data_IF_290336968494
#
_entry.id   IF_290336968494
#
_cell.length_a   1.000
_cell.length_b   1.000
_cell.length_c   1.000
_cell.angle_alpha   90.00
_cell.angle_beta   90.00
_cell.angle_gamma   90.00
#
_symmetry.space_group_name_H-M   'P 1'
#
loop_
_entity.id
_entity.type
_entity.pdbx_description
1 polymer ?
#
# COMPACT_ATOMS: atom_id res chain seq x y z
N UNK A 1 10.39 -36.40 16.53
CA UNK A 1 9.66 -36.22 15.59
C UNK A 1 9.85 -34.60 15.27
N UNK A 2 10.20 -33.89 14.55
CA UNK A 2 10.19 -32.11 14.83
C UNK A 2 8.36 -31.91 14.48
N UNK A 3 8.01 -31.67 14.94
CA UNK A 3 7.16 -30.45 14.84
C UNK A 3 7.62 -29.14 14.10
N UNK A 4 6.80 -29.50 12.64
CA UNK A 4 6.48 -28.03 11.65
C UNK A 4 6.51 -27.17 12.27
N UNK A 5 7.79 -26.24 12.76
CA UNK A 5 7.58 -25.22 12.78
C UNK A 5 6.85 -24.16 11.66
N UNK A 6 5.30 -23.98 11.29
CA UNK A 6 5.04 -22.87 10.33
C UNK A 6 5.21 -21.89 10.70
N UNK A 7 6.14 -21.50 10.01
CA UNK A 7 6.84 -19.74 10.38
C UNK A 7 5.56 -18.89 9.94
N UNK A 8 5.77 -18.07 11.21
CA UNK A 8 4.65 -17.35 11.10
C UNK A 8 5.27 -15.97 9.90
N UNK A 9 4.25 -16.45 8.83
CA UNK A 9 3.70 -15.92 8.02
C UNK A 9 3.46 -14.17 8.13
N UNK A 10 4.74 -13.05 8.26
CA UNK A 10 4.69 -11.65 9.10
C UNK A 10 2.84 -11.08 8.15
N UNK A 11 1.93 -11.41 8.39
CA UNK A 11 0.79 -10.58 7.56
C UNK A 11 1.16 -9.17 8.22
N UNK A 12 1.18 -8.12 6.67
CA UNK A 12 0.84 -6.31 6.91
C UNK A 12 -0.19 -6.63 7.77
N UNK A 13 -0.20 -5.38 9.15
CA UNK A 13 -0.98 -5.25 10.46
C UNK A 13 -2.40 -4.06 9.49
N UNK A 14 -2.02 -3.83 8.53
CA UNK A 14 -3.13 -3.44 7.45
C UNK A 14 -2.80 -2.90 6.23
N UNK A 15 -3.14 -2.62 4.84
CA UNK A 15 -2.84 -2.12 3.68
C UNK A 15 -3.87 -0.25 3.86
N UNK A 16 -3.33 0.31 3.22
CA UNK A 16 -3.24 1.74 3.23
C UNK A 16 -3.59 2.00 1.86
N UNK A 17 -5.16 1.94 1.37
CA UNK A 17 -5.50 2.43 -0.49
C UNK A 17 -5.54 3.89 -0.35
N UNK A 18 -4.96 4.62 -1.26
CA UNK A 18 -4.66 5.40 -1.55
C UNK A 18 -5.06 6.02 -2.93
N UNK A 19 -6.26 6.36 -3.53
CA UNK A 19 -6.69 6.76 -5.07
C UNK A 19 -7.86 7.39 -4.90
N UNK A 20 -7.46 8.24 -5.92
CA UNK A 20 -8.98 9.51 -6.03
C UNK A 20 -10.31 9.03 -6.40
N UNK A 21 -10.02 7.92 -7.42
CA UNK A 21 -11.20 7.13 -8.01
C UNK A 21 -11.84 6.48 -6.41
N UNK A 22 -13.04 6.13 -6.34
CA UNK A 22 -13.99 6.08 -5.56
C UNK A 22 -14.13 4.58 -5.75
N UNK A 23 -14.50 4.29 -7.28
CA UNK A 23 -14.96 2.83 -7.55
C UNK A 23 -13.86 1.95 -7.23
N UNK A 24 -12.49 2.24 -7.53
CA UNK A 24 -11.15 1.85 -8.14
C UNK A 24 -10.71 1.72 -6.32
N UNK A 25 -11.08 2.69 -5.29
CA UNK A 25 -10.95 2.01 -4.16
C UNK A 25 -11.94 1.16 -3.42
N UNK A 26 -13.06 1.29 -4.33
CA UNK A 26 -13.87 0.18 -3.58
C UNK A 26 -13.62 -1.21 -3.80
N UNK A 27 -13.66 -1.57 -5.23
CA UNK A 27 -13.15 -2.37 -5.91
C UNK A 27 -12.16 -3.36 -4.95
N UNK A 28 -10.88 -2.50 -4.85
CA UNK A 28 -9.85 -3.08 -4.00
C UNK A 28 -10.03 -3.29 -2.60
N UNK A 29 -10.84 -2.32 -1.63
CA UNK A 29 -11.88 -3.00 -0.03
C UNK A 29 -12.21 -4.03 -0.40
N UNK A 30 -13.25 -4.29 -1.27
CA UNK A 30 -13.88 -5.54 -1.71
C UNK A 30 -12.78 -6.79 -1.80
N UNK A 31 -11.83 -6.64 -2.65
CA UNK A 31 -11.16 -7.56 -2.70
C UNK A 31 -10.07 -8.35 -1.30
N UNK A 32 -9.39 -7.02 -0.81
CA UNK A 32 -9.07 -6.89 0.18
C UNK A 32 -9.53 -7.54 1.29
N UNK A 33 -11.02 -7.25 1.64
CA UNK A 33 -11.73 -7.87 2.45
C UNK A 33 -12.23 -8.80 2.43
N UNK A 34 -12.37 -9.73 1.25
CA UNK A 34 -12.46 -11.01 0.84
C UNK A 34 -11.44 -12.00 1.02
N UNK A 35 -9.79 -11.32 0.95
CA UNK A 35 -8.79 -12.46 1.23
C UNK A 35 -8.28 -12.41 2.71
N UNK A 36 -9.69 -11.30 3.55
CA UNK A 36 -9.21 -11.23 4.92
C UNK A 36 -7.51 -10.13 5.03
N UNK A 37 -7.74 -9.70 4.77
CA UNK A 37 -6.40 -8.59 4.89
C UNK A 37 -7.21 -7.28 5.33
N UNK A 38 -6.74 -6.64 6.45
CA UNK A 38 -7.35 -5.20 6.83
C UNK A 38 -6.61 -4.01 6.25
N UNK A 39 -7.70 -3.44 6.19
CA UNK A 39 -7.17 -2.09 5.05
C UNK A 39 -7.85 -0.85 5.46
N UNK A 40 -7.56 0.29 4.92
CA UNK A 40 -7.73 2.04 5.51
C UNK A 40 -8.11 2.34 3.94
N UNK A 41 -8.95 3.14 3.60
CA UNK A 41 -8.69 3.72 2.55
C UNK A 41 -9.30 5.38 2.74
N UNK A 42 -7.97 5.89 1.63
CA UNK A 42 -8.31 7.21 1.90
C UNK A 42 -7.99 7.87 0.65
N UNK A 43 -8.80 9.25 0.03
CA UNK A 43 -9.31 9.63 -1.11
C UNK A 43 -8.26 10.93 -2.00
N UNK A 44 -7.33 10.81 -1.10
CA UNK A 44 -6.01 11.39 -1.21
C UNK A 44 -4.75 11.42 -0.52
N UNK A 45 -3.99 12.00 -0.54
CA UNK A 45 -3.04 12.00 0.45
C UNK A 45 -2.76 12.70 1.64
N UNK A 46 -3.69 13.49 2.05
CA UNK A 46 -4.19 14.35 2.99
C UNK A 46 -4.83 13.32 4.00
N UNK A 47 -5.81 12.81 3.26
CA UNK A 47 -6.59 11.87 4.38
C UNK A 47 -5.40 10.94 4.69
N UNK A 48 -4.85 10.50 3.80
CA UNK A 48 -3.91 8.96 3.80
C UNK A 48 -2.87 9.19 5.02
N UNK A 49 -1.94 10.62 5.09
CA UNK A 49 -1.48 11.29 6.45
C UNK A 49 -1.87 11.03 7.72
N UNK A 50 -3.65 11.61 7.29
CA UNK A 50 -3.89 11.73 8.82
C UNK A 50 -4.43 10.20 9.42
N UNK A 51 -4.72 9.28 8.35
CA UNK A 51 -4.79 8.12 8.27
C UNK A 51 -3.47 7.15 9.03
N UNK A 52 -2.34 7.82 8.27
CA UNK A 52 -1.22 6.78 9.19
C UNK A 52 -0.60 7.59 10.33
N UNK A 53 -0.77 8.94 10.97
CA UNK A 53 -0.80 9.14 11.77
C UNK A 53 -1.80 9.03 13.15
N UNK A 54 -3.36 8.04 13.21
CA UNK A 54 -3.98 7.89 13.81
C UNK A 54 -3.56 5.95 14.14
N UNK A 55 -3.21 5.64 13.41
CA UNK A 55 -3.37 3.98 13.12
C UNK A 55 -1.87 3.45 13.54
N UNK A 56 -1.93 2.19 14.10
CA UNK A 56 -0.66 1.83 14.14
C UNK A 56 0.22 1.45 13.09
N UNK A 57 0.70 1.90 12.72
CA UNK A 57 1.35 1.91 11.33
C UNK A 57 0.98 1.06 10.51
N UNK A 58 0.60 1.41 9.11
CA UNK A 58 0.43 0.37 7.48
C UNK A 58 1.30 0.11 7.61
N UNK A 59 1.58 -1.51 7.62
CA UNK A 59 2.88 -1.75 6.58
C UNK A 59 3.26 -1.39 5.12
N UNK A 60 1.77 -1.48 3.79
CA UNK A 60 1.63 -1.43 2.93
C UNK A 60 0.82 -0.23 2.76
N UNK A 61 1.34 0.88 1.81
CA UNK A 61 0.56 1.94 0.79
C UNK A 61 0.07 1.75 -0.82
N UNK A 62 -1.09 1.37 -1.14
CA UNK A 62 -1.11 1.46 -2.27
C UNK A 62 -1.41 2.64 -2.54
N UNK A 63 -1.00 3.14 -3.50
CA UNK A 63 -0.75 4.51 -4.14
C UNK A 63 -1.19 4.78 -5.48
N UNK A 64 -1.99 5.63 -6.07
CA UNK A 64 -2.57 5.76 -7.54
C UNK A 64 -1.55 7.14 -7.67
N UNK A 65 -0.97 6.57 -9.23
CA UNK A 65 0.01 7.50 -9.71
C UNK A 65 -0.42 8.57 -10.43
N UNK A 66 -1.98 8.82 -10.24
CA UNK A 66 -3.01 10.04 -11.32
C UNK A 66 -3.64 10.94 -9.87
N UNK A 67 -3.10 10.90 -9.26
CA UNK A 67 -3.70 11.67 -8.51
C UNK A 67 -3.40 13.15 -8.79
N UNK A 68 -4.50 14.33 -9.16
CA UNK A 68 -4.04 15.67 -9.32
C UNK A 68 -4.35 16.63 -8.58
N UNK A 69 -4.53 16.38 -7.20
CA UNK A 69 -4.35 17.22 -6.05
C UNK A 69 -3.73 17.29 -5.04
N UNK A 70 -2.83 15.89 -4.80
CA UNK A 70 -1.46 15.86 -4.55
C UNK A 70 -0.65 14.76 -5.16
N UNK A 71 0.77 15.37 -5.60
CA UNK A 71 1.72 14.64 -6.16
C UNK A 71 2.19 13.68 -5.22
N UNK A 72 2.29 12.53 -5.93
CA UNK A 72 2.65 11.39 -5.07
C UNK A 72 4.42 11.70 -4.48
N UNK A 73 4.95 12.00 -5.46
CA UNK A 73 6.60 12.75 -4.29
C UNK A 73 6.35 13.53 -3.32
N UNK A 74 5.47 14.78 -3.33
CA UNK A 74 5.06 14.83 -1.73
C UNK A 74 4.35 14.50 -0.65
N UNK A 75 3.46 13.79 -0.79
CA UNK A 75 3.38 12.04 -0.26
C UNK A 75 4.53 11.33 0.12
N UNK A 76 5.79 10.89 -0.58
CA UNK A 76 6.30 10.07 -0.26
C UNK A 76 7.74 10.75 0.38
N UNK A 77 7.63 12.12 0.41
CA UNK A 77 8.88 12.82 1.38
C UNK A 77 7.60 13.23 2.70
N UNK A 78 6.46 13.91 2.92
CA UNK A 78 5.78 13.80 4.38
C UNK A 78 5.75 12.14 5.26
N UNK A 79 6.08 11.41 3.93
CA UNK A 79 5.58 10.39 4.70
C UNK A 79 7.24 9.49 5.18
N UNK A 80 8.72 9.66 4.24
CA UNK A 80 9.64 9.46 4.84
C UNK A 80 10.05 10.67 5.90
N UNK A 81 9.26 11.79 6.33
CA UNK A 81 9.90 12.54 7.83
C UNK A 81 9.13 12.10 9.27
N UNK A 82 8.04 10.54 8.65
CA UNK A 82 7.28 10.39 10.20
C UNK A 82 8.49 9.51 11.07
N UNK A 83 8.06 9.14 12.22
CA UNK A 83 9.24 8.91 13.28
C UNK A 83 9.60 7.30 12.66
N UNK A 84 8.75 6.82 11.93
CA UNK A 84 8.83 4.96 11.53
C UNK A 84 8.62 4.71 10.06
N UNK A 85 9.69 5.55 9.56
CA UNK A 85 8.71 5.13 7.86
C UNK A 85 9.54 4.19 7.73
N UNK A 86 10.50 3.68 7.89
CA UNK A 86 11.28 2.40 7.54
C UNK A 86 10.03 0.90 7.70
N UNK A 87 8.87 0.76 7.94
CA UNK A 87 8.08 -0.21 8.42
C UNK A 87 7.29 0.14 7.24
N UNK A 88 6.91 1.04 6.15
CA UNK A 88 6.13 1.66 5.82
C UNK A 88 6.66 1.39 4.20
N UNK A 89 5.68 0.28 3.23
CA UNK A 89 6.33 0.29 2.23
C UNK A 89 5.37 0.50 1.47
N UNK A 90 5.52 1.70 0.14
CA UNK A 90 4.28 2.22 -0.69
C UNK A 90 4.77 1.02 -2.15
N UNK A 91 3.69 0.85 -3.10
CA UNK A 91 3.37 0.37 -4.29
C UNK A 91 2.61 1.40 -4.81
N UNK A 92 3.24 1.61 -6.03
CA UNK A 92 2.36 2.47 -6.78
C UNK A 92 1.57 1.84 -8.15
N UNK A 93 0.32 2.72 -8.03
CA UNK A 93 -0.89 2.16 -9.13
C UNK A 93 -0.35 2.44 -10.00
N UNK A 94 -0.09 2.42 -11.28
CA UNK A 94 -0.02 3.05 -12.63
C UNK A 94 -1.16 2.92 -13.25
N UNK A 95 -1.46 4.16 -14.24
CA UNK A 95 -2.28 3.62 -15.52
C UNK A 95 -1.34 3.37 -16.71
N UNK A 96 -0.15 3.59 -16.56
CA UNK A 96 0.86 3.83 -17.69
C UNK A 96 2.42 3.44 -17.02
N UNK A 97 3.44 3.46 -17.90
CA UNK A 97 5.01 2.91 -17.25
C UNK A 97 5.43 4.36 -17.49
N UNK A 98 5.24 5.06 -16.24
CA UNK A 98 5.74 6.45 -15.77
C UNK A 98 7.03 5.85 -14.97
N UNK A 99 8.27 6.93 -14.90
CA UNK A 99 9.04 6.80 -14.11
C UNK A 99 8.55 6.97 -12.70
N UNK A 100 8.92 5.69 -11.88
CA UNK A 100 8.47 5.54 -10.62
C UNK A 100 9.42 6.93 -9.80
N UNK A 101 8.68 7.40 -8.82
CA UNK A 101 9.45 7.90 -8.31
C UNK A 101 10.95 7.38 -6.96
N UNK A 102 11.60 8.28 -7.42
CA UNK A 102 13.03 7.33 -6.71
C UNK A 102 13.02 7.64 -4.95
N UNK A 103 12.70 6.42 -4.76
CA UNK A 103 12.40 6.65 -2.96
C UNK A 103 12.85 5.10 -2.18
N UNK A 104 13.34 4.63 -1.21
CA UNK A 104 13.78 3.96 -0.76
C UNK A 104 12.58 3.24 0.14
N UNK A 105 11.17 4.13 -0.11
CA UNK A 105 9.73 3.27 0.77
C UNK A 105 9.31 2.53 -0.51
N UNK A 106 9.26 3.33 -1.85
CA UNK A 106 8.77 2.58 -2.68
C UNK A 106 9.23 0.79 -3.02
N UNK A 107 8.67 0.01 -3.04
CA UNK A 107 9.47 -1.76 -3.55
C UNK A 107 8.65 -2.20 -4.41
N UNK A 108 7.60 -1.42 -5.15
CA UNK A 108 7.11 -2.18 -6.39
C UNK A 108 6.08 -0.90 -7.35
N UNK A 109 5.28 -1.38 -8.40
CA UNK A 109 4.52 -0.81 -9.26
C UNK A 109 3.56 -1.86 -9.78
N UNK A 110 2.45 -1.47 -9.67
CA UNK A 110 0.93 -2.64 -10.61
C UNK A 110 0.30 -1.46 -11.57
N UNK A 111 0.46 -2.56 -12.67
CA UNK A 111 -0.05 -1.64 -13.98
C UNK A 111 -2.00 -1.79 -13.97
N UNK A 112 -2.05 -0.87 -14.10
CA UNK A 112 -3.65 -0.77 -14.49
C UNK A 112 -4.16 -1.20 -16.22
N UNK A 113 -4.77 -2.09 -16.30
CA UNK A 113 -5.44 -2.92 -15.51
C UNK A 113 -4.69 -3.96 -15.29
N UNK A 114 -5.07 -4.43 -13.92
CA UNK A 114 -4.64 -5.70 -13.06
C UNK A 114 -6.12 -6.37 -12.63
N UNK A 115 -5.32 -7.59 -12.19
CA UNK A 115 -6.66 -8.47 -11.86
C UNK A 115 -6.13 -8.84 -10.02
N UNK A 116 -7.47 -9.60 -9.63
CA UNK A 116 -7.56 -9.98 -8.42
C UNK A 116 -6.21 -10.16 -8.15
N UNK A 117 -5.67 -11.53 -8.55
CA UNK A 117 -4.55 -12.63 -8.31
C UNK A 117 -3.02 -11.53 -8.59
N UNK A 118 -3.02 -10.48 -9.39
CA UNK A 118 -2.28 -9.55 -9.43
C UNK A 118 -1.84 -9.22 -7.70
N UNK A 119 -2.92 -8.49 -7.59
CA UNK A 119 -2.76 -7.63 -5.92
C UNK A 119 -2.98 -8.46 -5.35
N UNK A 120 -3.17 -9.49 -5.47
CA UNK A 120 -2.95 -10.41 -3.79
C UNK A 120 -1.66 -10.65 -4.15
N UNK A 121 -0.57 -11.60 -4.81
CA UNK A 121 0.60 -12.10 -5.06
C UNK A 121 1.63 -10.45 -4.77
N UNK A 122 1.06 -9.49 -5.19
CA UNK A 122 1.78 -8.12 -4.62
C UNK A 122 1.67 -8.12 -2.99
N UNK A 123 0.71 -8.69 -2.31
CA UNK A 123 0.79 -8.52 -1.05
C UNK A 123 1.53 -9.55 -0.46
N UNK A 124 1.34 -10.48 -1.09
CA UNK A 124 2.49 -12.25 -1.02
C UNK A 124 3.65 -12.24 -0.85
N UNK A 125 4.40 -11.34 -1.74
CA UNK A 125 5.72 -11.41 -2.35
C UNK A 125 6.82 -10.56 -1.77
N UNK A 126 6.04 -9.62 -0.50
CA UNK A 126 6.62 -8.63 0.43
C UNK A 126 6.63 -9.38 1.88
N UNK A 127 7.65 -9.45 2.70
CA UNK A 127 8.02 -9.70 3.90
C UNK A 127 7.34 -8.66 4.66
N UNK A 128 6.47 -8.72 5.82
CA UNK A 128 6.47 -7.54 6.32
C UNK A 128 7.72 -6.90 7.20
N UNK A 129 7.94 -5.69 7.31
CA UNK A 129 9.22 -5.49 8.01
C UNK A 129 9.52 -5.23 9.12
N UNK A 130 10.35 -5.91 9.52
CA UNK A 130 10.57 -6.55 11.05
C UNK A 130 10.83 -5.01 12.28
#
# INVERSE_FOLDING_TARGET
MPSGNRGSMRRYKSVLIVDDDADMRESMSDVLSFAGHPHIVAADGMEALAALERCETPTLVLLDSLMPRMDGAAFLEKLGRLESPKNIHVVFISASREPRPESPLVIGELLKPFDVDALLALLAGWPASN
#
